data_IF_387734218648
#
_entry.id   IF_387734218648
#
_cell.length_a   1.000
_cell.length_b   1.000
_cell.length_c   1.000
_cell.angle_alpha   90.00
_cell.angle_beta   90.00
_cell.angle_gamma   90.00
#
_symmetry.space_group_name_H-M   'P 1'
#
loop_
_entity.id
_entity.type
_entity.pdbx_description
1 polymer ?
#
# COMPACT_ATOMS: atom_id res chain seq x y z
N UNK A 1 5.47 -20.87 -10.79
CA UNK A 1 4.96 -19.35 -11.06
C UNK A 1 4.12 -19.67 -9.06
N UNK A 2 4.73 -18.52 -8.67
CA UNK A 2 4.45 -17.93 -7.21
C UNK A 2 3.10 -17.74 -7.11
N UNK A 3 1.98 -17.45 -8.00
CA UNK A 3 0.49 -17.14 -7.72
C UNK A 3 0.61 -15.35 -7.84
N UNK A 4 -0.30 -14.92 -7.88
CA UNK A 4 -0.54 -13.22 -7.58
C UNK A 4 -1.70 -12.63 -7.70
N UNK A 5 -2.22 -11.82 -7.11
CA UNK A 5 -3.54 -11.23 -6.56
C UNK A 5 -3.17 -9.87 -7.79
N UNK A 6 -4.51 -9.70 -8.56
CA UNK A 6 -4.83 -8.25 -9.17
C UNK A 6 -5.93 -7.54 -8.47
N UNK A 7 -6.46 -6.64 -8.18
CA UNK A 7 -7.27 -5.55 -8.21
C UNK A 7 -7.90 -5.14 -9.15
N UNK A 8 -8.99 -5.35 -10.07
CA UNK A 8 -9.61 -4.76 -10.71
C UNK A 8 -10.38 -4.08 -10.31
N UNK A 9 -10.56 -2.30 -10.97
CA UNK A 9 -11.69 -1.80 -10.79
C UNK A 9 -11.85 -0.40 -11.72
N UNK A 10 -13.10 -0.40 -11.49
CA UNK A 10 -13.66 0.96 -12.65
C UNK A 10 -14.63 1.43 -11.64
N UNK A 11 -15.40 2.64 -12.25
CA UNK A 11 -16.09 3.40 -12.07
C UNK A 11 -17.80 2.85 -10.81
N UNK A 12 -17.72 1.26 -11.32
CA UNK A 12 -18.92 0.34 -10.47
C UNK A 12 -18.43 -0.40 -9.67
N UNK A 13 -17.33 -1.01 -9.78
CA UNK A 13 -16.99 -1.88 -9.40
C UNK A 13 -15.56 -2.52 -9.19
N UNK A 14 -15.18 -3.23 -7.95
CA UNK A 14 -13.92 -3.53 -7.55
C UNK A 14 -13.68 -5.37 -7.87
N UNK A 15 -12.97 -6.01 -8.14
CA UNK A 15 -12.51 -6.99 -8.10
C UNK A 15 -11.23 -7.62 -7.33
N UNK A 16 -11.22 -9.00 -6.79
CA UNK A 16 -10.04 -9.27 -6.28
C UNK A 16 -9.84 -10.55 -7.00
N UNK A 17 -8.98 -10.53 -8.20
CA UNK A 17 -8.55 -11.43 -9.13
C UNK A 17 -7.57 -12.20 -8.51
N UNK A 18 -7.28 -13.65 -8.10
CA UNK A 18 -6.37 -14.52 -7.60
C UNK A 18 -5.87 -15.90 -8.72
N UNK A 19 -4.86 -15.50 -9.31
CA UNK A 19 -4.60 -16.61 -10.27
C UNK A 19 -2.81 -17.48 -10.03
N UNK A 20 -3.18 -18.50 -10.28
CA UNK A 20 -2.14 -19.58 -9.78
C UNK A 20 -1.73 -20.01 -11.36
N UNK A 21 -0.61 -21.00 -11.19
CA UNK A 21 -0.23 -21.80 -12.46
C UNK A 21 -1.03 -23.36 -12.12
N UNK A 22 -0.59 -23.67 -13.08
CA UNK A 22 -1.68 -24.91 -13.40
C UNK A 22 -0.67 -26.43 -12.65
N UNK A 23 -0.19 -25.84 -12.10
CA UNK A 23 1.19 -27.11 -11.09
C UNK A 23 2.44 -27.33 -11.76
N UNK A 24 3.27 -28.24 -11.39
CA UNK A 24 4.55 -28.17 -11.31
C UNK A 24 4.85 -29.09 -13.03
N UNK A 25 5.48 -28.28 -13.87
CA UNK A 25 5.80 -28.78 -15.26
C UNK A 25 4.68 -28.85 -16.39
N UNK A 26 3.51 -28.20 -15.97
CA UNK A 26 2.50 -28.15 -16.90
C UNK A 26 2.53 -26.37 -17.13
N UNK A 27 1.85 -25.91 -18.61
CA UNK A 27 1.60 -24.66 -18.82
C UNK A 27 0.22 -24.33 -18.70
N UNK A 28 0.11 -23.16 -18.65
CA UNK A 28 -1.42 -22.86 -18.24
C UNK A 28 -1.72 -22.27 -16.55
N UNK A 29 -3.30 -21.73 -16.66
CA UNK A 29 -3.43 -20.47 -15.15
C UNK A 29 -4.57 -21.11 -14.87
N UNK A 30 -5.14 -21.24 -13.40
CA UNK A 30 -6.00 -21.12 -12.79
C UNK A 30 -6.47 -20.16 -11.83
N UNK A 31 -7.84 -19.84 -11.71
CA UNK A 31 -7.75 -18.32 -11.13
C UNK A 31 -9.34 -18.50 -11.00
N UNK A 32 -9.71 -17.67 -10.03
CA UNK A 32 -10.85 -17.65 -9.43
C UNK A 32 -10.68 -15.89 -9.03
N UNK A 33 -11.77 -15.22 -8.94
CA UNK A 33 -12.22 -13.58 -8.92
C UNK A 33 -13.90 -13.28 -8.44
N UNK A 34 -13.35 -12.31 -6.53
CA UNK A 34 -14.25 -12.20 -6.10
C UNK A 34 -14.48 -11.02 -6.03
N UNK A 35 -16.29 -10.29 -6.52
CA UNK A 35 -16.56 -8.84 -6.42
C UNK A 35 -16.35 -8.24 -4.59
N UNK A 36 -15.79 -7.16 -4.89
CA UNK A 36 -15.85 -6.64 -3.18
C UNK A 36 -17.07 -6.26 -3.22
N UNK A 37 -18.59 -6.74 -2.09
CA UNK A 37 -19.31 -5.48 -1.95
C UNK A 37 -19.36 -3.78 -1.60
N UNK A 38 -20.40 -3.23 -2.57
CA UNK A 38 -19.90 -1.91 -2.59
C UNK A 38 -19.92 -1.17 -1.56
N UNK A 39 -20.45 -1.40 0.16
CA UNK A 39 -20.32 -0.48 1.22
C UNK A 39 -18.88 -0.79 1.86
N UNK A 40 -18.29 -2.40 1.55
CA UNK A 40 -16.89 -3.18 2.34
C UNK A 40 -15.89 -2.90 1.45
N UNK A 41 -14.80 -3.24 1.92
CA UNK A 41 -13.23 -3.41 1.87
C UNK A 41 -12.75 -4.54 2.17
N UNK A 42 -12.12 -5.29 0.93
CA UNK A 42 -10.88 -6.25 1.09
C UNK A 42 -9.79 -6.15 1.14
N UNK A 43 -8.53 -6.70 1.60
CA UNK A 43 -7.57 -7.16 1.57
C UNK A 43 -6.80 -8.19 1.17
N UNK A 44 -5.35 -8.00 0.19
CA UNK A 44 -4.53 -8.95 0.19
C UNK A 44 -3.71 -8.48 0.47
N UNK A 45 -2.80 -9.43 1.35
CA UNK A 45 -1.36 -8.58 2.12
C UNK A 45 -0.42 -10.23 1.36
N UNK A 46 -0.22 -10.31 0.37
CA UNK A 46 0.73 -11.50 -0.31
C UNK A 46 0.12 -13.04 0.34
N UNK A 47 -1.28 -13.27 0.37
CA UNK A 47 -1.55 -14.05 0.88
C UNK A 47 -3.00 -14.78 -0.24
N UNK A 48 -3.15 -15.71 -0.61
CA UNK A 48 -4.33 -16.24 -1.42
C UNK A 48 -5.36 -16.29 0.30
N UNK A 49 -6.57 -15.58 -0.34
CA UNK A 49 -7.78 -15.26 0.60
C UNK A 49 -9.20 -15.77 0.01
N UNK A 50 -9.72 -15.75 -1.44
CA UNK A 50 -10.47 -16.14 -2.14
C UNK A 50 -10.22 -17.74 -1.39
N UNK A 51 -12.25 -18.02 -0.18
CA UNK A 51 -11.85 -19.31 -0.20
C UNK A 51 -12.97 -19.92 -0.41
N UNK A 52 -14.01 -20.02 -0.29
CA UNK A 52 -15.50 -20.87 -1.08
C UNK A 52 -15.74 -19.88 -2.34
N UNK A 53 -16.00 -20.33 -3.26
CA UNK A 53 -16.78 -20.08 -4.57
C UNK A 53 -18.17 -20.16 -4.97
N UNK A 54 -18.79 -19.71 -4.45
CA UNK A 54 -20.42 -20.01 -4.97
C UNK A 54 -20.78 -19.89 -6.43
N UNK A 55 -20.75 -21.21 -6.88
CA UNK A 55 -21.11 -21.81 -8.19
C UNK A 55 -22.23 -20.59 -9.41
N UNK A 56 -23.39 -20.69 -8.46
CA UNK A 56 -24.56 -20.17 -8.41
C UNK A 56 -24.66 -18.14 -8.57
N UNK A 57 -23.13 -17.67 -8.02
CA UNK A 57 -23.41 -16.23 -7.60
C UNK A 57 -22.53 -15.99 -8.60
N UNK A 58 -23.07 -15.38 -9.82
CA UNK A 58 -22.29 -15.50 -10.88
C UNK A 58 -22.06 -13.16 -10.82
N UNK A 59 -23.06 -13.36 -10.22
CA UNK A 59 -22.57 -11.45 -9.24
C UNK A 59 -21.60 -11.20 -8.91
N UNK A 60 -20.97 -11.83 -7.60
CA UNK A 60 -19.82 -12.23 -6.80
C UNK A 60 -18.71 -12.77 -7.62
N UNK A 61 -18.86 -14.02 -8.08
CA UNK A 61 -17.78 -14.94 -8.35
C UNK A 61 -17.53 -15.27 -9.73
N UNK A 62 -16.08 -15.13 -10.37
CA UNK A 62 -15.65 -15.30 -11.27
C UNK A 62 -14.96 -16.22 -11.43
N UNK A 63 -14.42 -17.59 -12.02
CA UNK A 63 -13.43 -18.59 -11.87
C UNK A 63 -12.76 -18.97 -13.35
N UNK A 64 -12.02 -19.67 -13.32
CA UNK A 64 -11.62 -20.58 -14.64
C UNK A 64 -12.43 -22.05 -15.10
N UNK A 65 -12.60 -22.46 -16.37
CA UNK A 65 -13.57 -23.59 -16.03
C UNK A 65 -12.63 -24.89 -15.81
N UNK A 66 -11.48 -24.61 -15.17
CA UNK A 66 -10.30 -25.91 -14.90
C UNK A 66 -10.58 -25.70 -13.50
N UNK A 67 -10.84 -24.85 -12.42
CA UNK A 67 -11.17 -24.63 -11.18
C UNK A 67 -11.16 -25.53 -10.13
N UNK A 68 -12.19 -26.50 -10.69
CA UNK A 68 -12.32 -27.51 -9.48
C UNK A 68 -11.51 -29.11 -10.21
N UNK A 69 -11.77 -29.36 -11.41
CA UNK A 69 -11.14 -30.47 -12.15
C UNK A 69 -9.36 -30.70 -11.96
N UNK A 70 -8.75 -29.19 -11.69
CA UNK A 70 -7.31 -28.95 -11.63
C UNK A 70 -6.88 -29.71 -10.07
N UNK A 71 -7.78 -28.84 -9.29
CA UNK A 71 -7.92 -29.14 -7.85
C UNK A 71 -7.76 -30.92 -7.52
N UNK A 72 -8.75 -31.15 -8.27
CA UNK A 72 -9.08 -33.11 -8.17
C UNK A 72 -7.75 -33.70 -9.00
N UNK A 73 -7.38 -33.27 -10.19
CA UNK A 73 -6.44 -34.51 -10.68
C UNK A 73 -5.20 -33.98 -9.79
N UNK A 74 -4.76 -33.30 -9.22
CA UNK A 74 -3.63 -32.91 -8.57
C UNK A 74 -3.39 -33.94 -7.20
N UNK A 75 -4.71 -33.32 -7.10
CA UNK A 75 -4.88 -34.60 -5.51
C UNK A 75 -4.78 -33.58 -4.54
N UNK A 76 -5.08 -31.97 -4.66
CA UNK A 76 -5.16 -30.94 -3.82
C UNK A 76 -6.68 -30.46 -3.38
N UNK A 77 -7.54 -31.52 -3.70
CA UNK A 77 -8.56 -31.32 -3.18
C UNK A 77 -9.73 -32.86 -3.53
N UNK A 78 -10.07 -33.36 -2.32
CA UNK A 78 -10.78 -34.74 -2.70
C UNK A 78 -11.95 -34.78 -3.35
N UNK A 79 -12.55 -33.93 -3.44
CA UNK A 79 -14.13 -33.34 -4.11
C UNK A 79 -15.41 -34.19 -3.60
N UNK A 80 -14.75 -33.89 -1.87
CA UNK A 80 -15.66 -34.55 -0.22
C UNK A 80 -15.84 -33.07 0.46
N UNK A 81 -14.75 -32.72 0.44
CA UNK A 81 -14.92 -31.56 1.36
C UNK A 81 -15.42 -30.26 0.45
N UNK A 82 -16.05 -29.32 0.98
CA UNK A 82 -16.40 -27.54 0.33
C UNK A 82 -14.63 -27.11 0.11
N UNK A 83 -15.40 -26.87 -1.47
CA UNK A 83 -13.86 -26.36 -1.95
C UNK A 83 -13.07 -24.93 -1.44
N UNK A 84 -12.20 -24.83 -1.44
CA UNK A 84 -11.31 -23.75 -0.71
C UNK A 84 -10.13 -23.15 -1.89
N UNK A 85 -10.39 -22.10 -2.45
CA UNK A 85 -8.95 -22.04 -4.22
C UNK A 85 -8.13 -21.87 -2.75
N UNK A 86 -8.01 -21.09 -2.06
CA UNK A 86 -6.70 -20.53 -1.14
C UNK A 86 -5.88 -21.79 -0.48
N UNK A 87 -6.84 -22.87 -0.24
CA UNK A 87 -6.20 -24.25 0.40
C UNK A 87 -6.09 -24.96 -0.53
N UNK A 88 -6.59 -25.03 -1.82
CA UNK A 88 -6.22 -25.70 -3.16
C UNK A 88 -4.74 -25.42 -3.66
N UNK A 89 -4.71 -24.09 -3.74
CA UNK A 89 -3.94 -23.69 -4.86
C UNK A 89 -2.67 -23.06 -3.80
N UNK A 90 -2.57 -22.49 -2.67
CA UNK A 90 -1.77 -21.69 -2.05
C UNK A 90 -2.20 -21.89 -0.64
N UNK A 91 -1.82 -23.65 -0.02
CA UNK A 91 -2.17 -23.66 1.84
C UNK A 91 -1.59 -23.11 2.42
N UNK A 92 -0.07 -23.22 1.75
CA UNK A 92 0.97 -22.28 3.21
C UNK A 92 1.07 -20.90 2.92
N UNK A 93 -0.17 -19.99 1.97
CA UNK A 93 0.13 -18.59 2.36
C UNK A 93 -1.00 -18.36 3.75
N UNK A 94 -1.73 -19.21 4.00
CA UNK A 94 -2.75 -18.88 5.14
C UNK A 94 -1.84 -19.17 6.41
N UNK A 95 -0.61 -19.89 6.31
CA UNK A 95 0.00 -20.10 7.74
C UNK A 95 0.69 -18.68 8.37
N UNK A 96 0.79 -17.34 7.42
CA UNK A 96 1.93 -16.37 7.24
C UNK A 96 1.66 -15.20 8.17
N UNK A 97 1.96 -15.20 9.62
CA UNK A 97 1.74 -14.20 10.17
C UNK A 97 2.17 -12.99 9.41
N UNK A 98 3.07 -12.65 9.09
CA UNK A 98 3.35 -11.83 8.42
C UNK A 98 2.77 -10.64 6.80
N UNK A 99 1.89 -12.18 6.76
CA UNK A 99 0.56 -11.28 6.12
C UNK A 99 -0.95 -11.49 6.94
N UNK A 100 -1.03 -12.56 7.74
CA UNK A 100 -2.51 -12.66 8.43
C UNK A 100 -2.84 -11.37 8.91
N UNK A 101 -1.58 -10.94 10.04
CA UNK A 101 -1.18 -9.41 10.73
C UNK A 101 -1.69 -8.27 9.91
N UNK A 102 -1.62 -7.91 8.80
CA UNK A 102 -1.29 -6.92 7.57
C UNK A 102 -2.92 -6.94 7.21
N UNK A 103 -3.58 -8.23 7.05
CA UNK A 103 -5.23 -8.18 6.44
C UNK A 103 -5.77 -7.84 8.26
N UNK A 104 -5.52 -8.33 9.14
CA UNK A 104 -5.72 -7.93 10.17
C UNK A 104 -6.09 -6.38 10.63
N UNK A 105 -4.66 -5.55 10.82
CA UNK A 105 -4.50 -4.38 10.66
C UNK A 105 -5.04 -3.46 10.07
N UNK A 106 -5.22 -3.58 8.69
CA UNK A 106 -6.40 -2.91 7.97
C UNK A 106 -7.49 -3.03 8.20
N UNK A 107 -8.36 -4.00 8.89
CA UNK A 107 -9.47 -4.14 9.37
C UNK A 107 -9.57 -3.77 10.71
N UNK A 108 -9.09 -3.76 11.48
CA UNK A 108 -8.95 -3.23 12.76
C UNK A 108 -8.82 -1.55 12.80
N UNK A 109 -8.00 -1.29 11.71
CA UNK A 109 -8.56 0.43 11.54
C UNK A 109 -9.42 0.65 10.62
N UNK A 110 -10.38 -0.01 10.19
CA UNK A 110 -11.48 0.35 9.58
C UNK A 110 -12.89 -0.06 10.32
N UNK A 111 -12.77 -1.25 10.68
CA UNK A 111 -14.10 -1.64 11.17
C UNK A 111 -13.70 -1.97 12.71
N UNK A 112 -12.70 -1.34 13.59
CA UNK A 112 -12.71 -1.81 15.14
C UNK A 112 -13.77 -2.60 16.17
N UNK A 113 -15.19 -2.10 15.33
CA UNK A 113 -16.39 -2.29 16.12
C UNK A 113 -16.51 -4.11 16.20
N UNK A 114 -15.94 -5.17 14.67
CA UNK A 114 -15.11 -6.37 14.62
C UNK A 114 -14.78 -7.07 15.98
N UNK A 115 -13.63 -6.31 16.49
CA UNK A 115 -12.78 -6.44 17.58
C UNK A 115 -12.26 -7.90 16.96
N UNK A 116 -11.92 -8.05 15.60
CA UNK A 116 -11.09 -9.24 15.32
C UNK A 116 -10.29 -9.62 16.12
N UNK A 117 -10.02 -10.69 16.16
CA UNK A 117 -8.46 -11.45 16.50
C UNK A 117 -7.81 -11.12 15.87
N UNK A 118 -6.08 -10.49 16.39
CA UNK A 118 -5.39 -10.47 15.48
C UNK A 118 -4.47 -11.76 14.82
N UNK A 119 -4.71 -13.16 15.61
CA UNK A 119 -3.95 -13.86 15.36
C UNK A 119 -4.73 -15.26 14.79
N UNK A 120 -6.09 -14.77 14.20
CA UNK A 120 -6.88 -15.70 12.94
C UNK A 120 -6.17 -16.03 12.31
N UNK A 121 -6.65 -17.52 11.47
CA UNK A 121 -5.97 -17.73 10.09
C UNK A 121 -6.79 -17.39 9.07
N UNK A 122 -8.31 -17.32 9.29
CA UNK A 122 -9.11 -16.83 8.54
C UNK A 122 -9.98 -15.46 8.86
N UNK A 123 -9.41 -14.26 8.15
CA UNK A 123 -10.74 -13.21 8.37
C UNK A 123 -11.75 -13.40 7.19
N UNK A 124 -12.28 -12.56 7.45
CA UNK A 124 -13.81 -12.30 6.38
C UNK A 124 -12.80 -11.98 4.95
N UNK A 125 -13.66 -11.93 3.93
CA UNK A 125 -13.41 -11.97 2.65
C UNK A 125 -13.22 -10.61 2.27
N UNK A 126 -14.17 -9.70 2.91
CA UNK A 126 -14.17 -8.22 3.04
C UNK A 126 -14.84 -8.05 4.19
N UNK A 127 -14.69 -6.51 4.68
CA UNK A 127 -15.68 -6.04 5.91
C UNK A 127 -16.17 -5.06 5.74
N UNK A 128 -17.62 -4.71 5.81
CA UNK A 128 -18.51 -2.72 6.05
C UNK A 128 -16.99 -2.21 7.11
N UNK A 129 -16.72 -1.13 6.76
CA UNK A 129 -16.24 0.23 7.64
C UNK A 129 -16.92 0.37 8.61
N UNK A 130 -16.20 0.97 9.74
CA UNK A 130 -17.49 1.51 10.39
C UNK A 130 -18.03 3.02 10.36
N UNK A 131 -17.38 3.55 9.62
CA UNK A 131 -17.66 4.75 8.92
C UNK A 131 -16.93 5.10 7.53
N UNK A 132 -17.42 5.94 6.30
CA UNK A 132 -16.98 6.19 5.19
C UNK A 132 -15.15 6.19 5.08
N UNK A 133 -14.92 5.43 4.20
CA UNK A 133 -13.26 5.53 4.45
C UNK A 133 -12.82 6.63 3.27
N UNK A 134 -11.82 7.76 4.07
CA UNK A 134 -11.84 9.36 3.53
C UNK A 134 -10.02 8.43 2.95
N UNK A 135 -9.67 9.74 2.08
CA UNK A 135 -8.49 9.17 1.32
C UNK A 135 -7.27 9.60 2.36
N UNK A 136 -7.38 10.35 3.54
CA UNK A 136 -6.36 10.30 4.03
C UNK A 136 -6.50 8.81 5.42
N UNK A 137 -7.53 8.59 5.59
CA UNK A 137 -7.30 6.98 6.14
C UNK A 137 -6.32 6.35 5.44
N UNK A 138 -7.03 5.36 4.11
CA UNK A 138 -6.03 5.22 3.49
C UNK A 138 -4.29 5.22 3.15
N UNK A 139 -4.29 6.45 3.40
CA UNK A 139 -2.92 6.98 3.48
C UNK A 139 -2.51 6.89 4.73
N UNK A 140 -3.02 6.53 5.76
CA UNK A 140 -3.23 6.40 6.86
C UNK A 140 -2.30 4.87 7.12
N UNK A 141 -3.11 4.24 6.96
CA UNK A 141 -3.24 2.76 6.20
C UNK A 141 -1.54 2.21 5.81
N UNK A 142 -1.83 2.98 4.70
CA UNK A 142 -0.52 2.49 3.88
C UNK A 142 1.10 3.02 4.92
N UNK A 143 0.91 3.90 5.33
CA UNK A 143 1.71 4.30 6.39
C UNK A 143 1.83 3.41 7.46
N UNK A 144 1.28 2.73 7.97
CA UNK A 144 1.06 2.07 9.23
C UNK A 144 2.29 0.83 9.47
N UNK A 145 2.84 0.89 10.22
CA UNK A 145 4.04 -0.11 11.12
C UNK A 145 3.27 -0.25 12.51
N UNK A 146 1.97 -0.58 12.74
CA UNK A 146 1.70 -1.36 14.04
C UNK A 146 2.11 -0.34 15.20
N UNK A 147 2.35 0.94 15.15
CA UNK A 147 2.25 1.99 16.12
C UNK A 147 1.34 1.88 17.04
N UNK A 148 1.59 1.69 18.69
CA UNK A 148 0.80 2.19 19.17
C UNK A 148 0.18 0.40 19.59
N UNK A 149 0.37 -0.77 19.27
CA UNK A 149 -0.37 -2.01 19.17
C UNK A 149 0.79 -2.66 20.25
N UNK A 150 0.42 -3.49 20.12
CA UNK A 150 1.25 -4.87 20.79
C UNK A 150 2.21 -5.53 19.82
N UNK A 151 2.32 -5.20 18.36
CA UNK A 151 2.86 -5.30 17.38
C UNK A 151 3.59 -4.46 16.57
N UNK A 152 3.77 -3.45 17.12
CA UNK A 152 5.12 -2.50 17.32
C UNK A 152 6.16 -3.02 17.27
N UNK A 153 7.29 -3.29 16.43
CA UNK A 153 8.09 -3.68 15.67
C UNK A 153 9.25 -3.28 16.96
N UNK A 154 9.28 -1.99 17.02
CA UNK A 154 10.22 -0.81 17.90
C UNK A 154 10.27 -1.37 19.36
N UNK A 155 9.20 -2.11 20.34
CA UNK A 155 8.10 -2.19 21.48
C UNK A 155 9.41 -2.52 22.10
N UNK A 156 10.21 -3.61 22.41
CA UNK A 156 11.53 -4.01 22.65
C UNK A 156 12.79 -2.82 22.74
N UNK A 157 12.96 -2.14 21.82
CA UNK A 157 14.43 -1.10 21.45
C UNK A 157 13.93 -0.11 22.58
N UNK A 158 14.01 -0.56 23.78
CA UNK A 158 13.92 1.00 24.48
C UNK A 158 15.15 1.52 25.46
N UNK A 159 14.63 3.03 25.43
CA UNK A 159 16.11 3.22 26.52
C UNK A 159 15.48 4.40 27.74
N UNK A 160 16.34 4.49 28.70
CA UNK A 160 15.71 5.15 29.74
C UNK A 160 15.59 6.28 29.77
N UNK A 161 14.44 7.22 29.51
CA UNK A 161 14.13 8.92 29.30
C UNK A 161 14.18 9.59 30.41
N UNK A 162 14.27 10.79 30.08
CA UNK A 162 14.37 11.60 31.18
C UNK A 162 13.91 11.79 32.11
N UNK A 163 12.38 11.20 32.14
CA UNK A 163 11.80 11.21 33.47
C UNK A 163 11.79 9.40 34.39
N UNK A 164 13.34 9.08 33.86
CA UNK A 164 13.83 7.71 34.78
C UNK A 164 12.83 6.78 33.88
N UNK A 165 12.01 6.45 33.26
CA UNK A 165 10.92 5.63 32.74
C UNK A 165 11.49 4.83 31.50
N UNK A 166 11.55 3.91 31.31
CA UNK A 166 11.70 3.18 30.15
C UNK A 166 10.60 3.70 28.84
N UNK A 167 11.33 4.11 27.69
CA UNK A 167 10.14 4.54 26.55
C UNK A 167 10.93 3.92 25.27
N UNK A 168 10.46 3.49 24.52
CA UNK A 168 10.76 3.07 22.77
C UNK A 168 12.21 4.18 22.86
N UNK A 169 12.92 3.83 21.82
CA UNK A 169 14.67 4.37 21.56
C UNK A 169 14.10 5.45 20.29
N UNK A 170 14.86 6.68 20.24
CA UNK A 170 14.64 7.47 19.19
C UNK A 170 15.69 6.63 18.27
N UNK A 171 16.46 5.80 17.86
CA UNK A 171 17.16 5.27 17.02
C UNK A 171 16.16 3.88 16.87
N UNK A 172 14.99 3.59 17.53
CA UNK A 172 14.35 2.48 16.91
C UNK A 172 13.23 2.67 15.77
N UNK A 173 14.07 1.95 14.89
CA UNK A 173 13.64 2.21 13.42
C UNK A 173 12.50 0.81 13.15
N UNK A 174 11.13 1.42 12.52
CA UNK A 174 10.27 0.07 12.40
C UNK A 174 10.65 -0.61 10.87
N UNK A 175 11.92 0.38 10.20
CA UNK A 175 11.60 -0.58 8.71
C UNK A 175 13.22 -1.25 8.68
N UNK A 176 13.58 -2.11 10.04
CA UNK A 176 14.73 -2.69 10.05
C UNK A 176 15.05 -3.66 8.86
N UNK A 177 16.36 -3.79 8.34
CA UNK A 177 16.61 -4.72 7.22
C UNK A 177 16.80 -6.33 8.34
N UNK A 178 17.08 -7.02 7.49
CA UNK A 178 17.40 -8.67 8.19
C UNK A 178 18.52 -8.93 9.57
N UNK A 179 19.30 -7.71 9.00
CA UNK A 179 20.62 -7.77 10.06
C UNK A 179 20.24 -6.56 10.73
N UNK A 180 19.77 -5.95 11.03
CA UNK A 180 19.23 -4.96 12.34
C UNK A 180 18.12 -5.81 12.77
N UNK A 181 17.26 -6.39 12.19
CA UNK A 181 16.18 -7.56 13.02
C UNK A 181 16.62 -8.30 13.96
N UNK A 182 17.84 -9.30 13.31
CA UNK A 182 19.06 -10.06 14.49
C UNK A 182 19.51 -9.14 15.52
N UNK A 183 20.56 -8.33 15.07
CA UNK A 183 20.61 -7.18 16.13
C UNK A 183 20.55 -7.06 17.27
N UNK A 184 18.58 -6.57 17.21
CA UNK A 184 18.01 -6.18 17.68
C UNK A 184 16.66 -7.17 18.37
N UNK A 185 17.00 -8.55 17.81
CA UNK A 185 16.45 -9.65 18.14
C UNK A 185 14.84 -9.38 18.36
N UNK A 186 14.56 -9.50 17.00
CA UNK A 186 13.38 -8.99 16.73
C UNK A 186 12.69 -9.46 15.66
N UNK A 187 11.80 -10.78 17.12
CA UNK A 187 11.08 -11.41 15.81
C UNK A 187 10.01 -11.43 14.64
N UNK A 188 10.61 -10.73 13.86
CA UNK A 188 10.17 -10.38 12.14
C UNK A 188 10.35 -10.37 11.07
N UNK A 189 9.94 -9.98 9.92
CA UNK A 189 10.31 -10.28 8.64
C UNK A 189 9.74 -11.49 8.25
N UNK A 190 9.65 -11.73 6.92
CA UNK A 190 9.16 -12.41 6.00
C UNK A 190 9.53 -13.38 5.90
N UNK A 191 10.76 -14.22 6.17
CA UNK A 191 11.38 -15.66 6.43
C UNK A 191 11.07 -15.67 8.00
N UNK A 192 11.16 -14.81 8.91
CA UNK A 192 10.56 -15.58 10.20
C UNK A 192 9.46 -15.72 10.83
N UNK A 193 8.68 -15.56 9.57
CA UNK A 193 7.11 -15.75 9.73
C UNK A 193 6.73 -14.87 11.20
N UNK A 194 7.41 -13.70 11.69
CA UNK A 194 7.09 -12.77 12.34
C UNK A 194 6.27 -11.67 12.07
N UNK A 195 6.31 -10.92 12.67
CA UNK A 195 5.76 -9.23 12.30
C UNK A 195 6.15 -9.00 11.10
N UNK A 196 6.01 -8.31 10.09
CA UNK A 196 6.09 -7.93 8.76
C UNK A 196 4.98 -6.02 8.49
N UNK A 197 5.10 -5.04 8.82
CA UNK A 197 4.70 -3.80 8.88
C UNK A 197 3.96 -3.70 7.11
N UNK A 198 2.84 -3.15 7.32
CA UNK A 198 2.52 -2.60 5.69
C UNK A 198 3.53 -1.53 4.85
N UNK A 199 3.74 -0.39 5.92
CA UNK A 199 4.86 0.40 5.09
C UNK A 199 6.12 -0.35 5.48
N UNK A 200 6.71 -0.40 4.38
CA UNK A 200 8.58 -1.56 4.23
C UNK A 200 9.82 -0.19 3.72
N UNK A 201 10.56 -0.88 4.28
CA UNK A 201 12.05 -0.23 3.39
C UNK A 201 12.48 0.11 2.42
N UNK A 202 11.75 -1.15 1.63
CA UNK A 202 12.00 -1.49 0.22
C UNK A 202 10.72 -1.33 -0.69
N UNK A 203 9.75 -0.49 -0.08
CA UNK A 203 8.53 -0.48 -1.07
C UNK A 203 8.87 1.11 -1.99
N UNK A 204 9.09 0.53 -3.15
CA UNK A 204 9.41 1.42 -4.54
C UNK A 204 8.64 2.57 -4.85
N UNK A 205 6.90 2.31 -4.66
CA UNK A 205 6.44 3.24 -4.81
C UNK A 205 4.90 2.59 -4.27
N UNK A 206 4.21 3.48 -3.85
CA UNK A 206 2.22 3.42 -3.54
C UNK A 206 1.94 4.01 -4.18
N UNK A 207 0.13 3.29 -4.29
CA UNK A 207 -0.41 4.01 -5.45
C UNK A 207 -2.44 3.68 -4.53
N UNK A 208 -2.53 5.46 -4.22
CA UNK A 208 -4.20 5.08 -4.20
C UNK A 208 -5.00 5.55 -5.53
N UNK A 209 -5.99 4.70 -6.15
CA UNK A 209 -6.78 4.86 -7.20
C UNK A 209 -8.02 5.14 -7.00
N UNK A 210 -8.62 6.48 -7.02
CA UNK A 210 -10.08 6.75 -7.10
C UNK A 210 -10.42 6.87 -8.96
N UNK A 211 -11.65 5.57 -9.34
CA UNK A 211 -12.39 5.79 -10.11
C UNK A 211 -13.32 6.99 -10.49
N UNK A 212 -13.42 7.82 -10.71
CA UNK A 212 -14.90 8.92 -9.95
C UNK A 212 -15.70 9.17 -10.71
N UNK A 213 -16.80 8.46 -10.91
CA UNK A 213 -18.13 8.29 -11.69
C UNK A 213 -18.40 9.71 -11.81
N UNK A 214 -18.74 10.54 -10.95
CA UNK A 214 -19.22 12.39 -10.93
C UNK A 214 -18.43 12.98 -11.96
N UNK A 215 -16.97 12.96 -12.32
CA UNK A 215 -16.43 13.66 -13.00
C UNK A 215 -16.17 12.59 -14.65
N UNK A 216 -16.09 13.47 -15.26
CA UNK A 216 -15.49 13.12 -17.04
C UNK A 216 -14.31 12.34 -16.97
N UNK A 217 -13.65 11.32 -18.02
CA UNK A 217 -12.83 10.61 -17.49
C UNK A 217 -11.37 11.29 -17.66
N UNK A 218 -11.11 12.21 -18.12
CA UNK A 218 -9.98 12.86 -18.22
C UNK A 218 -9.93 13.51 -17.14
N UNK A 219 -10.77 13.54 -15.89
CA UNK A 219 -10.67 14.30 -14.46
C UNK A 219 -10.68 12.95 -13.28
N UNK A 220 -12.02 12.59 -13.77
CA UNK A 220 -12.30 11.38 -12.50
C UNK A 220 -11.16 10.53 -12.13
N UNK A 221 -10.45 9.97 -13.16
CA UNK A 221 -9.92 9.06 -12.89
C UNK A 221 -8.37 9.65 -11.71
N UNK A 222 -8.03 9.83 -10.92
CA UNK A 222 -6.80 10.03 -10.23
C UNK A 222 -6.04 9.16 -9.26
N UNK A 223 -4.32 8.84 -9.51
CA UNK A 223 -3.73 8.48 -8.87
C UNK A 223 -2.95 8.87 -7.52
N UNK A 224 -3.07 8.74 -6.45
CA UNK A 224 -2.54 9.07 -5.86
C UNK A 224 -0.62 8.17 -5.53
N UNK A 225 -0.12 9.24 -5.51
CA UNK A 225 1.62 8.11 -5.74
C UNK A 225 2.24 8.69 -5.58
N UNK A 226 3.20 7.85 -4.37
CA UNK A 226 3.87 8.34 -3.71
C UNK A 226 5.11 7.55 -3.81
N UNK A 227 6.64 8.02 -3.70
CA UNK A 227 7.75 6.86 -4.24
C UNK A 227 8.29 6.54 -2.57
N UNK A 228 9.19 5.71 -2.40
CA UNK A 228 9.82 4.97 -1.76
C UNK A 228 8.90 4.69 -0.52
N UNK A 229 9.51 4.33 0.62
CA UNK A 229 8.75 4.21 1.95
C UNK A 229 7.40 5.20 2.37
N UNK A 230 6.38 4.86 2.82
CA UNK A 230 5.12 5.93 2.39
C UNK A 230 5.08 6.69 4.07
N UNK A 231 5.58 5.84 4.70
CA UNK A 231 6.13 6.58 6.50
C UNK A 231 6.72 7.60 6.73
N UNK A 232 7.60 8.03 5.59
CA UNK A 232 8.28 9.03 5.29
C UNK A 232 8.44 9.51 3.81
N UNK A 233 7.20 9.61 3.04
CA UNK A 233 7.04 10.11 1.73
C UNK A 233 5.72 11.26 1.89
N UNK A 234 5.32 11.40 0.82
CA UNK A 234 3.91 12.06 0.41
C UNK A 234 3.22 11.45 -1.15
N UNK A 235 2.31 11.80 -0.86
CA UNK A 235 1.10 11.53 -2.08
C UNK A 235 0.90 12.58 -2.83
N UNK A 236 1.90 12.34 -4.07
CA UNK A 236 0.77 13.71 -5.00
C UNK A 236 -0.07 12.76 -5.91
N UNK A 237 -1.01 14.04 -6.55
CA UNK A 237 -1.51 13.47 -7.24
C UNK A 237 -1.79 13.43 -8.67
N UNK A 238 -1.73 12.39 -9.64
CA UNK A 238 -1.65 12.06 -10.92
C UNK A 238 -2.92 11.85 -11.84
N UNK A 239 -3.55 12.72 -11.78
CA UNK A 239 -4.45 12.75 -13.18
C UNK A 239 -4.25 11.93 -14.51
N UNK A 240 -5.35 10.32 -14.01
CA UNK A 240 -5.17 9.92 -15.60
C UNK A 240 -4.88 10.45 -16.79
N UNK A 241 -5.98 11.33 -16.98
CA UNK A 241 -5.77 12.04 -18.63
C UNK A 241 -4.55 12.67 -18.75
N UNK A 242 -3.80 12.95 -17.85
CA UNK A 242 -2.12 13.82 -17.86
C UNK A 242 -1.46 13.12 -19.33
N UNK A 243 -0.77 14.11 -19.85
CA UNK A 243 0.15 13.83 -20.82
C UNK A 243 1.64 13.48 -21.06
N UNK A 244 2.05 13.95 -19.90
CA UNK A 244 3.61 13.54 -18.94
C UNK A 244 3.47 13.58 -17.97
N UNK A 245 4.88 13.77 -17.60
CA UNK A 245 5.20 13.35 -15.97
C UNK A 245 6.63 14.07 -16.12
N UNK A 246 6.90 14.98 -14.98
CA UNK A 246 8.46 15.20 -15.05
C UNK A 246 9.58 14.60 -15.01
N UNK A 247 10.55 14.38 -16.07
CA UNK A 247 11.62 14.11 -16.43
C UNK A 247 12.26 13.24 -15.08
N UNK A 248 12.11 13.81 -13.88
CA UNK A 248 12.95 13.25 -12.74
C UNK A 248 12.13 11.83 -12.26
N UNK A 249 10.85 12.02 -12.17
CA UNK A 249 9.48 11.02 -11.72
C UNK A 249 9.97 10.06 -13.42
N UNK A 250 10.50 10.11 -14.69
CA UNK A 250 10.69 8.97 -15.58
C UNK A 250 11.94 8.70 -15.72
N UNK A 251 13.07 9.17 -14.98
CA UNK A 251 14.25 8.97 -15.09
C UNK A 251 14.68 7.45 -14.03
N UNK A 252 15.12 6.91 -14.41
CA UNK A 252 15.32 5.20 -13.93
C UNK A 252 16.25 5.81 -12.65
N UNK A 253 16.49 5.33 -11.03
CA UNK A 253 17.15 5.84 -10.31
C UNK A 253 17.89 4.00 -9.72
N UNK A 254 17.07 3.00 -10.32
CA UNK A 254 17.79 2.06 -9.98
C UNK A 254 18.68 0.85 -10.49
N UNK A 255 18.84 0.84 -11.67
CA UNK A 255 19.62 -0.04 -12.61
C UNK A 255 20.66 1.52 -13.09
N UNK A 256 20.68 3.11 -13.44
CA UNK A 256 21.63 3.53 -13.22
C UNK A 256 22.55 4.53 -12.43
N UNK A 257 21.78 3.71 -10.86
CA UNK A 257 22.47 4.72 -9.47
C UNK A 257 22.57 6.00 -9.46
N UNK A 258 23.16 5.53 -8.22
CA UNK A 258 22.65 7.75 -7.68
C UNK A 258 22.19 8.65 -8.22
N UNK A 259 21.38 9.40 -8.91
CA UNK A 259 20.99 10.41 -9.48
C UNK A 259 20.11 11.72 -8.80
N UNK A 260 20.29 12.96 -8.63
CA UNK A 260 19.22 13.54 -8.30
C UNK A 260 18.44 13.87 -9.19
N UNK A 261 18.86 13.14 -10.29
CA UNK A 261 17.77 13.21 -11.16
C UNK A 261 16.27 12.40 -11.67
N UNK A 262 16.43 11.60 -10.67
CA UNK A 262 15.89 10.42 -10.34
C UNK A 262 14.78 10.79 -8.80
N UNK A 263 13.65 11.20 -9.22
CA UNK A 263 12.29 11.40 -7.80
C UNK A 263 13.00 10.65 -6.77
N UNK A 264 13.11 9.16 -7.38
CA UNK A 264 13.02 8.03 -6.61
C UNK A 264 14.31 8.72 -5.62
N UNK A 265 15.05 8.41 -5.33
CA UNK A 265 16.26 9.08 -4.99
C UNK A 265 16.25 10.33 -3.87
N UNK A 266 15.22 10.95 -4.24
CA UNK A 266 15.03 12.32 -3.19
C UNK A 266 14.66 11.40 -1.77
N UNK A 267 13.26 10.64 -2.35
CA UNK A 267 12.23 10.29 -1.67
C UNK A 267 12.98 9.32 -0.73
N UNK A 268 13.78 8.34 -1.23
CA UNK A 268 14.45 7.41 -0.94
C UNK A 268 15.91 7.78 -0.06
N UNK A 269 16.78 8.78 -0.21
CA UNK A 269 17.58 9.23 0.82
C UNK A 269 16.45 9.74 1.89
N UNK A 270 15.47 10.40 1.78
CA UNK A 270 15.00 11.01 2.98
C UNK A 270 14.66 9.75 3.76
N UNK A 271 14.20 8.82 3.35
CA UNK A 271 13.29 7.71 4.03
C UNK A 271 14.76 7.25 4.67
N UNK A 272 16.02 6.62 4.32
CA UNK A 272 16.75 6.18 4.78
C UNK A 272 17.78 7.11 5.91
N UNK A 273 17.78 8.31 6.06
CA UNK A 273 18.24 9.28 6.98
C UNK A 273 16.99 9.18 7.70
N UNK A 274 15.76 8.99 7.94
CA UNK A 274 14.51 9.23 8.87
C UNK A 274 15.01 7.58 9.52
N UNK A 275 15.21 6.93 8.74
CA UNK A 275 15.42 5.59 9.69
C UNK A 275 16.44 5.51 10.50
N UNK A 276 17.79 6.48 10.32
CA UNK A 276 18.97 6.03 11.22
C UNK A 276 17.93 6.52 12.75
N UNK A 277 17.30 7.21 13.20
CA UNK A 277 16.49 8.10 14.15
C UNK A 277 14.88 8.25 14.14
N UNK A 278 14.57 7.06 13.80
CA UNK A 278 13.09 7.29 13.53
C UNK A 278 12.06 7.90 14.82
N UNK A 279 12.17 8.00 15.72
CA UNK A 279 12.01 8.31 17.13
C UNK A 279 12.01 10.03 17.02
N UNK A 280 12.85 10.60 16.12
CA UNK A 280 13.07 11.90 16.30
C UNK A 280 12.72 12.49 14.95
N UNK A 281 13.23 11.72 13.87
CA UNK A 281 13.51 12.45 12.27
C UNK A 281 12.06 12.30 11.45
N UNK A 282 11.24 11.20 11.85
CA UNK A 282 9.90 11.27 11.93
C UNK A 282 9.06 12.28 12.19
N UNK A 283 9.12 13.23 12.97
CA UNK A 283 8.08 14.05 13.56
C UNK A 283 9.12 15.74 13.21
N UNK A 284 9.89 15.71 12.31
CA UNK A 284 10.42 16.37 11.31
C UNK A 284 10.15 16.54 10.19
N UNK A 285 9.99 15.18 9.73
CA UNK A 285 9.29 15.34 8.36
C UNK A 285 7.77 15.47 8.30
N UNK A 286 6.86 15.04 9.62
CA UNK A 286 5.71 14.93 9.68
C UNK A 286 5.37 16.79 9.98
N UNK A 287 6.36 17.60 10.62
CA UNK A 287 6.11 19.12 10.20
C UNK A 287 5.84 19.15 9.07
N UNK A 288 6.73 19.00 7.95
CA UNK A 288 6.43 19.20 6.58
C UNK A 288 5.45 18.43 5.81
N UNK A 289 5.23 17.40 5.83
CA UNK A 289 4.41 16.29 5.21
C UNK A 289 3.12 16.34 5.60
N UNK A 290 2.78 16.89 6.51
CA UNK A 290 1.48 16.67 7.13
C UNK A 290 0.76 18.07 6.36
N UNK A 291 1.22 18.97 6.59
CA UNK A 291 0.67 20.03 6.08
C UNK A 291 1.10 20.51 4.03
N UNK A 292 1.76 19.59 3.52
CA UNK A 292 1.35 19.17 2.01
C UNK A 292 0.42 18.57 1.71
N UNK A 293 0.56 17.31 2.46
CA UNK A 293 -0.64 16.37 2.12
C UNK A 293 -2.10 17.29 2.57
N UNK A 294 -2.34 17.70 3.18
CA UNK A 294 -3.33 18.31 3.66
C UNK A 294 -3.64 19.51 2.67
N UNK A 295 -2.73 20.12 2.13
CA UNK A 295 -3.07 21.17 1.43
C UNK A 295 -3.56 21.01 -0.01
N UNK A 296 -2.71 19.67 -0.56
CA UNK A 296 -3.00 18.85 -1.60
C UNK A 296 -4.59 18.38 -1.72
N UNK A 297 -5.04 17.98 -0.46
CA UNK A 297 -6.38 17.11 -0.57
C UNK A 297 -7.46 18.41 -0.34
N UNK A 298 -6.95 19.30 0.60
CA UNK A 298 -8.12 20.58 0.44
C UNK A 298 -8.05 21.18 -0.63
N UNK A 299 -7.13 21.47 -1.45
CA UNK A 299 -7.24 21.89 -2.86
C UNK A 299 -7.91 21.60 -4.09
N UNK A 300 -8.38 20.26 -3.52
CA UNK A 300 -7.96 19.31 -4.65
C UNK A 300 -9.62 19.20 -5.81
N UNK A 301 -11.01 19.88 -5.00
CA UNK A 301 -12.01 20.36 -5.18
C UNK A 301 -12.09 21.46 -5.86
N UNK A 302 -10.88 22.50 -5.53
CA UNK A 302 -10.77 23.80 -6.32
C UNK A 302 -10.15 23.14 -7.63
N UNK A 303 -8.80 22.59 -7.82
CA UNK A 303 -8.58 22.61 -9.40
C UNK A 303 -9.55 21.45 -10.16
N UNK A 304 -10.23 21.00 -9.31
CA UNK A 304 -11.04 19.79 -10.46
C UNK A 304 -12.30 20.61 -10.88
N UNK A 305 -12.40 21.68 -10.16
CA UNK A 305 -13.86 22.96 -10.57
C UNK A 305 -13.40 23.58 -11.60
N UNK A 306 -11.63 24.14 -11.47
CA UNK A 306 -11.16 24.95 -13.29
C UNK A 306 -11.09 24.27 -14.05
N UNK A 307 -10.66 22.49 -13.41
CA UNK A 307 -10.85 21.70 -14.89
C UNK A 307 -12.10 21.92 -15.54
N UNK A 308 -12.97 21.53 -14.70
CA UNK A 308 -14.50 21.49 -15.48
C UNK A 308 -14.71 22.59 -16.37
N UNK A 309 -14.22 23.22 -15.64
CA UNK A 309 -14.80 24.69 -16.47
C UNK A 309 -14.27 25.18 -17.60
N UNK A 310 -12.74 24.27 -18.08
CA UNK A 310 -12.33 24.14 -19.10
C UNK A 310 -12.84 22.77 -19.77
N UNK A 311 -13.55 21.68 -19.66
CA UNK A 311 -14.16 21.13 -20.00
C UNK A 311 -14.52 20.88 -21.28
N UNK A 312 -14.45 20.25 -22.56
CA UNK A 312 -15.01 20.03 -23.35
C UNK A 312 -14.69 18.71 -23.97
N UNK A 313 -15.91 17.73 -24.00
CA UNK A 313 -16.20 16.52 -24.64
C UNK A 313 -15.35 16.74 -25.83
N UNK A 314 -15.46 17.26 -27.31
CA UNK A 314 -14.78 16.73 -28.05
C UNK A 314 -13.80 17.38 -28.10
N UNK A 315 -13.05 17.97 -27.79
CA UNK A 315 -11.82 18.65 -27.35
C UNK A 315 -10.90 18.99 -26.08
N UNK A 316 -10.91 17.72 -25.35
CA UNK A 316 -9.72 18.38 -23.60
C UNK A 316 -8.98 18.55 -23.81
N UNK A 317 -7.87 19.32 -24.62
CA UNK A 317 -6.82 19.57 -24.79
C UNK A 317 -6.27 20.50 -23.58
N UNK A 318 -7.40 21.53 -23.49
CA UNK A 318 -7.08 22.87 -22.36
C UNK A 318 -7.07 21.82 -20.78
N UNK A 319 -8.14 21.25 -20.76
CA UNK A 319 -8.10 20.44 -19.46
C UNK A 319 -6.78 19.60 -19.24
N UNK A 320 -6.54 19.03 -20.36
CA UNK A 320 -5.77 17.80 -19.61
C UNK A 320 -4.44 18.57 -19.86
N UNK A 321 -4.20 19.89 -20.38
CA UNK A 321 -2.83 20.58 -20.35
C UNK A 321 -2.52 20.91 -18.74
N UNK A 322 -3.61 21.91 -18.62
CA UNK A 322 -3.62 22.56 -17.32
C UNK A 322 -3.90 21.47 -16.02
N UNK A 323 -4.33 20.10 -16.11
CA UNK A 323 -3.58 19.23 -15.11
C UNK A 323 -2.56 18.23 -15.13
N UNK A 324 -2.04 18.58 -16.57
CA UNK A 324 -0.53 18.25 -16.70
C UNK A 324 -0.08 18.98 -16.04
N UNK A 325 -0.24 19.89 -16.68
CA UNK A 325 1.31 21.20 -15.44
C UNK A 325 0.80 21.21 -13.72
N UNK A 326 -0.45 21.25 -13.60
CA UNK A 326 -0.92 20.83 -12.03
C UNK A 326 0.16 19.97 -11.42
N UNK A 327 -0.12 18.45 -12.23
CA UNK A 327 0.38 17.07 -11.45
C UNK A 327 2.23 17.37 -11.65
N UNK A 328 2.82 18.44 -13.33
CA UNK A 328 3.64 18.63 -12.79
C UNK A 328 4.51 19.66 -12.07
N UNK A 329 4.11 20.44 -11.36
CA UNK A 329 4.08 21.32 -10.23
C UNK A 329 4.07 20.84 -8.91
N UNK A 330 3.25 19.90 -8.90
CA UNK A 330 3.18 19.17 -7.41
C UNK A 330 4.27 18.41 -7.18
N UNK A 331 4.44 17.42 -8.48
CA UNK A 331 5.68 16.71 -8.06
C UNK A 331 6.99 17.27 -8.17
N UNK A 332 7.58 18.00 -9.14
CA UNK A 332 8.64 18.87 -8.21
C UNK A 332 8.75 19.26 -7.06
N UNK A 333 7.59 20.09 -6.64
CA UNK A 333 7.67 20.80 -5.51
C UNK A 333 7.82 19.50 -4.36
N UNK A 334 7.36 18.46 -4.27
CA UNK A 334 7.20 17.38 -3.62
C UNK A 334 8.90 17.09 -3.65
N UNK A 335 9.70 16.60 -4.59
CA UNK A 335 11.36 16.60 -4.84
C UNK A 335 11.80 17.52 -4.21
N UNK A 336 11.82 18.84 -4.62
CA UNK A 336 12.08 19.71 -4.06
C UNK A 336 12.28 19.68 -2.09
N UNK A 337 11.13 19.45 -2.32
CA UNK A 337 10.56 19.75 -0.75
C UNK A 337 11.76 18.43 0.22
N UNK A 338 11.33 17.22 -0.44
CA UNK A 338 12.05 15.63 0.06
C UNK A 338 13.50 16.13 0.08
N UNK A 339 13.98 16.69 -1.01
CA UNK A 339 15.58 16.63 -1.01
C UNK A 339 16.25 18.37 0.44
N UNK A 340 15.38 19.09 0.37
CA UNK A 340 15.33 20.20 1.45
C UNK A 340 15.41 19.25 3.05
N UNK A 341 14.23 18.74 2.95
CA UNK A 341 14.32 18.08 4.50
C UNK A 341 15.20 17.09 4.68
N UNK A 342 16.06 16.37 3.54
CA UNK A 342 16.57 15.74 3.89
C UNK A 342 18.16 16.35 4.14
N UNK A 343 18.67 17.45 3.85
CA UNK A 343 19.68 18.76 4.07
C UNK A 343 18.83 19.42 4.98
N UNK A 344 18.04 19.55 5.62
CA UNK A 344 17.93 19.90 7.23
C UNK A 344 18.29 19.25 8.29
N UNK A 345 17.55 17.86 8.04
CA UNK A 345 17.73 16.78 9.02
C UNK A 345 19.29 16.43 9.22
N UNK A 346 20.14 16.40 7.80
CA UNK A 346 21.55 15.73 8.08
C UNK A 346 22.57 17.44 8.60
N UNK A 347 22.02 18.50 8.74
CA UNK A 347 22.63 19.52 8.95
C UNK A 347 22.24 20.18 10.58
N UNK A 348 20.91 19.98 10.89
CA UNK A 348 20.47 20.27 12.02
C UNK A 348 20.71 19.62 13.11
N UNK A 349 21.04 17.71 12.45
CA UNK A 349 21.53 16.20 13.68
C UNK A 349 22.85 16.26 13.60
N UNK A 350 23.76 17.30 12.73
CA UNK A 350 25.15 16.31 13.07
C UNK A 350 25.72 16.18 14.32
N UNK A 351 26.30 15.03 14.43
CA UNK A 351 26.62 14.56 15.42
C UNK A 351 25.62 13.45 16.15
N UNK A 352 23.91 13.39 16.03
CA UNK A 352 23.44 12.99 17.12
C UNK A 352 22.42 11.46 15.94
N UNK A 353 23.19 11.14 14.93
CA UNK A 353 22.97 9.70 14.31
C UNK A 353 23.78 8.63 14.34
#
# INVERSE_FOLDING_TARGET
DAGECLTIADKQEVWHLEIMGAGKGNKGAVWAAQRVPDDHVSVNANASTIKEIDTNDKEYFMYSDNVFQLALDSGWWDGKQTFRFCYAYAPASRALIAARRREWRVFDLLAPSLQLDPNMENYPFSVKPDTLVSLEKLMTILKDYYEGTEYDIRKNITVKGDSGKMVISPLANPFMNVDELKLHKVNGGWHGYGERNIAVRFTMYATIIQCRDWLPDEIGGLVWFALDNVASSVFVPIYCGVSDLPLEYKTDGRETGFSRKAAWWAFNRLGTLAAQRWGTFRHEIDKTWIPFQEHLLENQATVEQKALQMYNAKNPKNTIKFLTNYTDEWCKKAIDTAWDLGYYIWTKYDGYW
#
